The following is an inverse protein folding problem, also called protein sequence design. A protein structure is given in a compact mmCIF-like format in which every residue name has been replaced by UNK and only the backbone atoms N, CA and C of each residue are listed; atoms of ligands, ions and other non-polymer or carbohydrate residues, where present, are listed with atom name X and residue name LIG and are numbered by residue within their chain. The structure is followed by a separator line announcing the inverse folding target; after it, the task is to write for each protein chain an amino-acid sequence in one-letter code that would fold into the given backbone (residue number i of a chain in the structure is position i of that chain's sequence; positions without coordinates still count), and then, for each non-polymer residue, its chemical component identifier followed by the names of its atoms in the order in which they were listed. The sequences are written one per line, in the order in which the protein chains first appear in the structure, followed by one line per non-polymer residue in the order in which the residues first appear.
data_IF_285374563779
#
_entry.id   IF_285374563779
#
_cell.length_a   1.000
_cell.length_b   1.000
_cell.length_c   1.000
_cell.angle_alpha   90.00
_cell.angle_beta   90.00
_cell.angle_gamma   90.00
#
_symmetry.space_group_name_H-M   'P 1'
#
loop_
_entity.id
_entity.type
_entity.pdbx_description
1 polymer ?
#
# COMPACT_ATOMS: atom_id res chain seq x y z
N UNK A 1 -5.78 -46.10 -2.82
CA UNK A 1 -5.71 -45.01 -1.57
C UNK A 1 -4.67 -43.94 -2.35
N UNK A 2 -5.09 -42.92 -2.56
CA UNK A 2 -3.37 -41.94 -2.83
C UNK A 2 -3.27 -41.78 -1.97
N UNK A 3 -1.81 -41.60 -2.14
CA UNK A 3 -1.12 -41.69 -0.23
C UNK A 3 -1.18 -39.45 -0.04
N UNK A 4 -1.70 -39.78 0.92
CA UNK A 4 -2.06 -38.32 1.87
C UNK A 4 -0.56 -37.74 1.38
N UNK A 5 0.17 -36.33 0.57
CA UNK A 5 1.41 -35.57 0.74
C UNK A 5 0.89 -34.91 1.92
N UNK A 6 2.01 -35.17 3.50
CA UNK A 6 2.17 -34.93 4.49
C UNK A 6 3.50 -33.53 4.18
N UNK A 7 2.94 -32.54 4.80
CA UNK A 7 4.19 -31.25 5.10
C UNK A 7 4.12 -30.96 6.29
N UNK A 8 5.76 -30.45 6.80
CA UNK A 8 5.59 -29.47 8.19
C UNK A 8 4.94 -28.36 8.08
N UNK A 9 4.61 -27.56 6.94
CA UNK A 9 4.01 -26.58 7.15
C UNK A 9 3.03 -26.59 5.49
N UNK A 10 1.90 -25.71 5.86
CA UNK A 10 1.48 -25.32 4.31
C UNK A 10 1.03 -24.01 4.02
N UNK A 11 1.38 -23.26 3.23
CA UNK A 11 1.19 -21.31 3.30
C UNK A 11 -0.54 -21.73 2.12
N UNK A 12 -0.92 -20.56 3.00
CA UNK A 12 -2.02 -20.65 1.54
C UNK A 12 -2.05 -19.37 1.12
N UNK A 13 -1.78 -18.94 0.02
CA UNK A 13 -1.53 -17.64 -0.55
C UNK A 13 -0.20 -17.53 -1.11
N UNK A 14 0.14 -16.44 -2.19
CA UNK A 14 1.56 -16.45 -3.02
C UNK A 14 2.11 -14.99 -2.57
N UNK A 15 0.85 -13.85 -2.17
CA UNK A 15 1.13 -12.60 -2.15
C UNK A 15 2.58 -12.38 -1.00
N UNK A 16 3.29 -11.30 -1.11
CA UNK A 16 3.95 -11.05 0.14
C UNK A 16 4.41 -12.06 1.24
N UNK A 17 2.92 -11.84 1.73
CA UNK A 17 2.81 -12.50 3.36
C UNK A 17 3.49 -14.19 3.06
N UNK A 18 2.57 -14.90 2.30
CA UNK A 18 3.11 -15.86 1.65
C UNK A 18 4.60 -16.31 0.91
N UNK A 19 4.46 -15.68 0.38
CA UNK A 19 5.74 -15.83 -0.39
C UNK A 19 6.94 -15.77 1.24
N UNK A 20 6.94 -14.66 2.05
CA UNK A 20 7.78 -14.49 3.20
C UNK A 20 7.55 -15.67 4.10
N UNK A 21 6.19 -16.26 4.24
CA UNK A 21 6.43 -17.18 5.16
C UNK A 21 7.09 -18.53 4.76
N UNK A 22 6.52 -19.01 3.30
CA UNK A 22 7.11 -20.14 2.81
C UNK A 22 8.93 -20.11 2.65
N UNK A 23 8.98 -19.00 2.51
CA UNK A 23 10.77 -19.03 1.79
C UNK A 23 11.06 -19.17 3.59
N UNK A 24 11.01 -18.02 4.50
CA UNK A 24 11.07 -18.57 6.09
C UNK A 24 11.71 -19.89 6.40
N UNK A 25 10.29 -20.64 6.20
CA UNK A 25 9.99 -21.78 6.47
C UNK A 25 11.10 -22.83 5.70
N UNK A 26 11.36 -22.36 4.60
CA UNK A 26 11.95 -23.39 3.77
C UNK A 26 13.59 -23.35 3.87
N UNK A 27 14.19 -21.69 4.98
CA UNK A 27 15.32 -21.86 5.41
C UNK A 27 15.60 -22.37 6.72
N UNK A 28 14.37 -22.90 7.41
CA UNK A 28 14.13 -23.67 8.80
C UNK A 28 14.71 -25.42 8.20
N UNK A 29 15.11 -25.50 6.99
CA UNK A 29 15.18 -26.91 6.23
C UNK A 29 13.88 -27.50 6.51
N UNK A 30 12.14 -26.95 6.32
CA UNK A 30 10.99 -27.41 6.84
C UNK A 30 10.69 -27.80 5.30
N UNK A 31 9.73 -28.78 4.92
CA UNK A 31 9.07 -29.44 3.59
C UNK A 31 7.73 -28.84 4.01
N UNK A 32 7.83 -27.65 2.85
CA UNK A 32 7.02 -26.81 2.76
C UNK A 32 5.95 -26.90 0.99
N UNK A 33 4.64 -26.75 1.24
CA UNK A 33 3.97 -26.51 0.29
C UNK A 33 3.16 -25.04 -0.05
N UNK A 34 3.18 -24.36 -0.77
CA UNK A 34 2.37 -22.91 -0.96
C UNK A 34 1.22 -23.06 -2.04
N UNK A 35 -0.05 -22.97 -1.67
CA UNK A 35 -1.35 -23.52 -2.21
C UNK A 35 -1.76 -22.28 -2.77
N UNK A 36 -1.93 -22.18 -4.23
CA UNK A 36 -2.65 -20.70 -4.89
C UNK A 36 -3.70 -20.77 -5.98
N UNK A 37 -4.98 -20.07 -5.42
CA UNK A 37 -6.13 -20.66 -6.59
C UNK A 37 -5.72 -19.84 -7.91
N UNK A 38 -5.16 -19.03 -7.89
CA UNK A 38 -4.65 -18.23 -9.04
C UNK A 38 -3.55 -18.89 -10.21
N UNK A 39 -3.79 -18.57 -11.49
CA UNK A 39 -3.28 -19.24 -12.09
C UNK A 39 -1.79 -18.79 -11.90
N UNK A 40 -1.57 -17.16 -11.47
CA UNK A 40 -0.47 -16.55 -11.07
C UNK A 40 -0.19 -16.44 -9.65
N UNK A 41 1.57 -15.97 -9.56
CA UNK A 41 1.50 -15.88 -8.54
C UNK A 41 2.33 -14.71 -7.99
N UNK A 42 1.99 -14.59 -7.06
CA UNK A 42 2.54 -13.22 -6.24
C UNK A 42 1.18 -12.20 -5.57
N UNK A 43 0.02 -12.72 -5.73
CA UNK A 43 -0.76 -12.21 -4.94
C UNK A 43 -1.43 -10.78 -5.65
N UNK A 44 -2.14 -9.94 -4.89
CA UNK A 44 -2.94 -8.95 -5.34
C UNK A 44 -1.50 -7.58 -5.59
N UNK A 45 -0.47 -7.56 -4.12
CA UNK A 45 0.69 -6.67 -4.79
C UNK A 45 1.09 -7.14 -5.61
N UNK A 46 1.60 -7.79 -6.80
CA UNK A 46 2.21 -8.27 -7.96
C UNK A 46 0.85 -7.53 -8.83
N UNK A 47 -0.08 -7.89 -9.17
CA UNK A 47 -0.87 -8.22 -9.86
C UNK A 47 -1.73 -7.35 -10.23
N UNK A 48 -2.64 -6.22 -9.29
CA UNK A 48 -3.75 -5.34 -8.95
C UNK A 48 -3.30 -4.38 -8.25
N UNK A 49 -2.41 -4.40 -7.09
CA UNK A 49 -1.93 -3.69 -6.49
C UNK A 49 -0.93 -2.83 -6.37
N UNK A 50 0.04 -2.63 -5.41
CA UNK A 50 0.92 -2.02 -5.42
C UNK A 50 1.92 -1.63 -6.51
N UNK A 51 2.50 -3.12 -7.07
CA UNK A 51 3.53 -3.02 -8.16
C UNK A 51 3.14 -2.52 -9.41
N UNK A 52 1.45 -2.86 -10.26
CA UNK A 52 1.05 -2.35 -11.55
C UNK A 52 1.39 -0.82 -11.12
N UNK A 53 0.30 -0.31 -9.89
CA UNK A 53 -0.40 0.95 -10.04
C UNK A 53 1.01 2.03 -9.69
N UNK A 54 1.82 1.31 -8.91
CA UNK A 54 3.32 2.48 -9.11
C UNK A 54 4.43 2.38 -10.47
N UNK A 55 4.37 1.36 -10.95
CA UNK A 55 4.78 0.96 -12.33
C UNK A 55 4.05 1.97 -13.38
N UNK A 56 2.42 2.14 -13.55
CA UNK A 56 1.80 3.18 -13.90
C UNK A 56 2.05 4.64 -13.35
N UNK A 57 2.40 4.63 -12.19
CA UNK A 57 2.65 6.34 -11.60
C UNK A 57 4.15 6.52 -12.18
N UNK A 58 4.97 5.58 -12.03
CA UNK A 58 6.30 6.10 -12.91
C UNK A 58 6.21 6.16 -13.92
N UNK A 59 5.55 5.31 -15.02
CA UNK A 59 5.48 6.35 -16.29
C UNK A 59 4.98 7.65 -16.84
N UNK A 60 3.87 7.64 -15.99
CA UNK A 60 2.88 9.29 -15.79
C UNK A 60 3.93 9.93 -15.45
N UNK A 61 5.19 9.80 -14.35
CA UNK A 61 5.72 10.93 -13.73
C UNK A 61 6.93 11.49 -14.85
N UNK A 62 7.35 10.51 -15.45
CA UNK A 62 8.16 10.43 -16.62
C UNK A 62 7.52 11.17 -18.02
N UNK A 63 6.37 11.19 -18.06
CA UNK A 63 5.69 11.52 -19.08
C UNK A 63 5.55 12.98 -18.89
N UNK A 64 5.14 13.47 -17.53
CA UNK A 64 4.42 14.45 -17.00
C UNK A 64 6.17 15.42 -17.66
N UNK A 65 6.69 15.44 -16.58
CA UNK A 65 8.23 15.90 -16.63
C UNK A 65 8.82 16.13 -18.06
N UNK A 66 8.83 15.28 -19.10
CA UNK A 66 8.73 16.02 -20.20
C UNK A 66 7.90 17.03 -21.05
N UNK A 67 6.54 16.50 -20.80
CA UNK A 67 5.28 17.70 -21.41
C UNK A 67 6.04 18.79 -20.34
N UNK A 68 6.61 19.04 -19.32
CA UNK A 68 6.61 20.59 -18.73
C UNK A 68 8.11 21.37 -19.24
N UNK A 69 8.38 20.70 -19.96
CA UNK A 69 9.85 21.24 -20.71
C UNK A 69 10.75 21.81 -19.80
N UNK A 70 10.81 21.03 -18.80
CA UNK A 70 11.68 21.97 -17.65
C UNK A 70 13.31 21.53 -17.94
N UNK A 71 13.70 20.93 -18.98
CA UNK A 71 15.11 20.80 -19.39
C UNK A 71 15.68 21.42 -20.72
N UNK A 72 14.31 22.22 -20.99
CA UNK A 72 14.66 23.42 -22.17
C UNK A 72 14.77 22.60 -23.53
N UNK A 73 14.16 21.25 -23.59
CA UNK A 73 14.06 20.33 -24.60
C UNK A 73 12.93 20.23 -25.27
N UNK A 74 12.32 20.50 -26.06
CA UNK A 74 11.36 20.12 -26.86
C UNK A 74 10.91 19.15 -27.58
N UNK A 75 9.73 18.10 -26.88
CA UNK A 75 9.82 17.01 -27.23
C UNK A 75 7.91 16.73 -28.14
N UNK A 76 8.45 16.61 -29.13
CA UNK A 76 7.15 15.85 -29.81
C UNK A 76 6.32 14.83 -29.25
N UNK A 77 5.33 14.90 -28.84
CA UNK A 77 4.63 13.49 -28.29
C UNK A 77 3.62 13.12 -29.29
N UNK A 78 2.92 11.60 -29.47
CA UNK A 78 2.05 10.90 -30.08
C UNK A 78 0.83 12.12 -29.15
N UNK A 79 0.03 12.71 -29.95
CA UNK A 79 -1.43 13.63 -29.29
C UNK A 79 -2.29 11.95 -28.48
N UNK A 80 -2.30 11.25 -29.03
CA UNK A 80 -3.23 10.34 -28.59
C UNK A 80 -2.59 8.97 -28.21
N UNK A 81 -2.15 8.58 -26.35
CA UNK A 81 -1.26 7.93 -26.36
C UNK A 81 -2.82 6.43 -25.68
N UNK A 82 -2.13 5.47 -25.95
CA UNK A 82 -3.37 4.30 -25.85
C UNK A 82 -2.57 3.72 -24.37
N UNK A 83 -3.96 3.43 -23.65
CA UNK A 83 -4.16 2.45 -22.61
C UNK A 83 -2.80 1.45 -22.83
N UNK A 84 -2.84 0.43 -23.46
CA UNK A 84 -1.23 0.02 -23.98
C UNK A 84 0.17 0.18 -23.63
N UNK A 85 -0.12 1.14 -24.37
CA UNK A 85 0.76 2.14 -24.58
C UNK A 85 1.54 2.70 -23.19
N UNK A 86 0.72 3.03 -22.25
CA UNK A 86 1.03 3.32 -21.34
C UNK A 86 0.95 2.47 -19.93
N UNK A 87 0.77 1.05 -20.17
CA UNK A 87 0.46 -0.19 -19.70
C UNK A 87 1.80 -1.23 -19.74
N UNK A 88 2.31 -1.00 -20.98
CA UNK A 88 3.58 -1.66 -21.32
C UNK A 88 4.19 -1.68 -20.34
N UNK A 89 4.79 -0.74 -19.85
CA UNK A 89 6.34 -0.87 -18.68
C UNK A 89 5.43 -1.59 -17.32
N UNK A 90 4.25 -1.65 -17.04
CA UNK A 90 3.61 -2.00 -15.69
C UNK A 90 4.20 -4.01 -16.21
N UNK A 91 3.41 -4.11 -17.61
CA UNK A 91 3.10 -5.55 -18.02
C UNK A 91 4.70 -6.44 -17.84
N UNK A 92 5.73 -5.70 -18.16
CA UNK A 92 7.10 -6.29 -18.10
C UNK A 92 7.44 -6.03 -16.86
N UNK A 93 7.19 -5.37 -16.19
CA UNK A 93 7.45 -5.53 -14.32
C UNK A 93 6.95 -6.41 -13.77
N UNK A 94 5.38 -7.05 -13.96
CA UNK A 94 5.36 -8.33 -13.63
C UNK A 94 4.98 -9.11 -13.83
N UNK A 95 5.85 -9.59 -15.40
CA UNK A 95 5.93 -10.75 -15.81
C UNK A 95 7.68 -11.23 -15.63
N UNK A 96 8.47 -10.17 -15.12
CA UNK A 96 10.07 -10.43 -14.86
C UNK A 96 9.71 -10.61 -12.89
N UNK A 97 8.93 -9.74 -12.07
CA UNK A 97 8.92 -10.24 -10.67
C UNK A 97 8.28 -11.32 -10.53
N UNK A 98 6.89 -11.83 -11.24
CA UNK A 98 6.41 -13.51 -11.22
C UNK A 98 7.43 -14.29 -11.55
N UNK A 99 8.30 -14.35 -12.56
CA UNK A 99 9.63 -15.09 -13.12
C UNK A 99 10.44 -15.28 -11.75
N UNK A 100 10.77 -13.97 -11.55
CA UNK A 100 12.17 -13.96 -10.02
C UNK A 100 11.14 -14.84 -9.15
N UNK A 101 9.88 -14.74 -8.83
CA UNK A 101 9.07 -15.40 -7.61
C UNK A 101 9.31 -17.00 -7.47
N UNK A 102 9.19 -17.35 -9.60
CA UNK A 102 8.55 -19.04 -9.52
C UNK A 102 9.95 -19.50 -9.52
N UNK A 103 10.99 -18.79 -9.74
CA UNK A 103 12.39 -19.22 -9.42
C UNK A 103 13.10 -19.17 -8.26
N UNK A 104 12.61 -18.36 -7.25
CA UNK A 104 12.47 -18.42 -5.81
C UNK A 104 11.99 -19.65 -5.22
N UNK A 105 10.91 -19.56 -5.31
CA UNK A 105 10.44 -21.27 -5.01
C UNK A 105 10.97 -22.57 -5.41
N UNK A 106 11.49 -22.82 -6.41
CA UNK A 106 11.81 -23.48 -6.66
C UNK A 106 13.25 -23.76 -6.61
N UNK A 107 14.08 -22.90 -6.63
CA UNK A 107 15.28 -23.00 -5.96
C UNK A 107 15.66 -23.55 -4.50
N UNK A 108 14.55 -22.98 -3.71
CA UNK A 108 14.39 -22.99 -2.66
C UNK A 108 13.24 -24.54 -1.83
N UNK A 109 13.46 -24.88 -3.43
CA UNK A 109 12.57 -26.40 -2.30
C UNK A 109 10.83 -26.51 -2.39
N UNK A 110 10.35 -25.65 -2.60
CA UNK A 110 8.97 -25.03 -2.05
C UNK A 110 8.19 -25.73 -2.99
N UNK A 111 7.74 -26.13 -2.55
CA UNK A 111 5.98 -27.20 -3.47
C UNK A 111 4.81 -26.24 -3.80
N UNK A 112 4.77 -25.78 -5.40
CA UNK A 112 3.57 -24.76 -5.57
C UNK A 112 2.49 -25.49 -5.91
N UNK A 113 1.41 -25.38 -5.57
CA UNK A 113 0.22 -26.17 -5.59
C UNK A 113 -0.99 -25.23 -5.95
N UNK A 114 -1.23 -25.15 -7.59
CA UNK A 114 -2.48 -24.70 -7.76
C UNK A 114 -4.12 -25.03 -7.59
N UNK A 115 -4.91 -24.51 -7.02
CA UNK A 115 -6.44 -24.60 -6.63
C UNK A 115 -6.51 -23.77 -5.73
N UNK A 116 -8.08 -24.34 -5.05
CA UNK A 116 -8.95 -23.64 -4.24
C UNK A 116 -8.99 -24.74 -2.92
N UNK A 117 -8.35 -24.17 -1.81
CA UNK A 117 -8.31 -25.11 -0.74
C UNK A 117 -9.60 -24.60 -0.12
N UNK A 118 -9.82 -25.81 0.84
CA UNK A 118 -11.08 -25.78 1.47
C UNK A 118 -9.97 -26.56 2.69
N UNK A 119 -10.26 -26.12 4.05
CA UNK A 119 -10.46 -27.14 5.47
C UNK A 119 -11.19 -28.15 5.37
N UNK A 120 -10.82 -29.46 5.95
CA UNK A 120 -11.48 -30.36 6.15
C UNK A 120 -11.60 -30.79 7.49
N UNK A 121 -10.22 -30.68 8.23
CA UNK A 121 -9.92 -30.58 9.50
C UNK A 121 -8.74 -29.79 10.08
N UNK A 122 -8.25 -29.24 11.23
CA UNK A 122 -7.89 -28.37 11.91
C UNK A 122 -6.38 -28.92 10.79
N UNK A 123 -6.03 -30.13 10.13
CA UNK A 123 -4.68 -30.63 9.83
C UNK A 123 -5.06 -31.07 8.12
N UNK A 124 -6.13 -30.97 7.32
CA UNK A 124 -6.17 -31.50 6.49
C UNK A 124 -6.89 -30.55 5.29
N UNK A 125 -6.42 -30.38 4.47
CA UNK A 125 -6.57 -29.33 3.50
C UNK A 125 -6.92 -29.77 2.13
N UNK A 126 -8.50 -29.72 1.90
CA UNK A 126 -8.22 -30.31 0.76
C UNK A 126 -8.71 -29.38 -0.54
N UNK A 127 -7.61 -30.09 -1.64
CA UNK A 127 -7.37 -29.14 -2.85
C UNK A 127 -8.70 -29.31 -4.07
N UNK A 128 -9.33 -28.25 -4.55
CA UNK A 128 -10.19 -28.39 -5.88
C UNK A 128 -8.61 -27.73 -6.95
N UNK A 129 -8.37 -28.88 -7.73
CA UNK A 129 -7.64 -28.15 -9.08
C UNK A 129 -7.82 -27.08 -9.72
N UNK A 130 -7.53 -26.37 -10.57
CA UNK A 130 -7.89 -25.27 -11.31
C UNK A 130 -7.91 -25.94 -12.83
N UNK A 131 -8.05 -26.96 -13.30
CA UNK A 131 -8.15 -27.43 -14.26
C UNK A 131 -9.11 -28.85 -14.29
N UNK A 132 -10.28 -28.26 -13.50
CA UNK A 132 -11.20 -29.21 -13.30
C UNK A 132 -10.74 -30.64 -12.67
N UNK A 133 -10.03 -30.93 -12.73
CA UNK A 133 -9.26 -31.93 -11.54
C UNK A 133 -10.03 -32.68 -10.54
N UNK A 134 -9.47 -34.22 -10.61
CA UNK A 134 -10.63 -34.62 -8.82
C UNK A 134 -9.84 -33.68 -7.58
N UNK A 135 -10.54 -33.31 -6.73
CA UNK A 135 -9.91 -32.50 -5.76
C UNK A 135 -9.35 -34.12 -4.53
N UNK A 136 -8.72 -33.71 -3.94
CA UNK A 136 -7.50 -34.07 -3.48
C UNK A 136 -7.20 -33.63 -2.05
N UNK A 137 -6.67 -34.86 -0.95
CA UNK A 137 -6.15 -34.11 0.68
C UNK A 137 -4.94 -33.88 0.49
N UNK A 138 -4.40 -32.49 1.26
CA UNK A 138 -3.12 -32.91 1.85
C UNK A 138 -3.12 -32.69 3.26
N UNK A 139 -2.08 -32.91 4.14
CA UNK A 139 -1.83 -32.60 5.60
C UNK A 139 -0.73 -32.04 5.69
N UNK A 140 -0.81 -31.14 7.00
CA UNK A 140 0.19 -30.50 7.50
C UNK A 140 0.28 -30.30 9.24
N UNK A 141 1.58 -30.30 9.64
CA UNK A 141 1.29 -30.17 11.09
C UNK A 141 0.96 -28.36 11.11
N UNK A 142 1.53 -27.62 10.58
CA UNK A 142 0.80 -26.09 10.89
C UNK A 142 0.68 -25.62 9.29
N UNK A 143 -0.15 -24.61 9.35
CA UNK A 143 -0.90 -23.60 8.47
C UNK A 143 -0.97 -22.14 8.52
N UNK A 144 -0.61 -21.74 7.91
CA UNK A 144 -0.49 -20.42 7.13
C UNK A 144 -1.31 -19.35 6.40
N UNK A 145 -2.65 -19.02 6.47
CA UNK A 145 -3.57 -18.21 6.33
C UNK A 145 -2.61 -16.98 5.94
N UNK A 146 -2.40 -16.92 4.14
CA UNK A 146 -1.88 -15.55 3.67
C UNK A 146 -2.98 -15.11 2.33
N UNK A 147 -4.31 -15.08 2.49
CA UNK A 147 -5.03 -15.07 1.78
C UNK A 147 -5.25 -13.45 1.50
N UNK A 148 -4.77 -12.36 1.57
CA UNK A 148 -5.13 -11.34 1.82
C UNK A 148 -6.51 -10.76 1.63
N UNK A 149 -6.64 -10.08 0.42
CA UNK A 149 -7.59 -9.03 0.97
C UNK A 149 -8.00 -8.54 -0.82
N UNK A 150 -9.56 -8.37 -0.81
CA UNK A 150 -10.19 -8.06 -2.58
C UNK A 150 -10.57 -6.86 -2.24
N UNK A 151 -11.04 -5.93 -3.40
CA UNK A 151 -11.75 -4.68 -2.92
C UNK A 151 -13.19 -4.86 -2.34
N UNK A 152 -13.83 -3.97 -1.58
CA UNK A 152 -14.86 -3.95 -1.68
C UNK A 152 -15.73 -3.48 -2.63
N UNK A 153 -16.83 -4.48 -2.94
CA UNK A 153 -17.96 -3.92 -4.12
C UNK A 153 -19.20 -3.51 -3.08
N UNK A 154 -19.59 -2.42 -2.75
CA UNK A 154 -21.00 -2.22 -2.47
C UNK A 154 -22.07 -2.63 -3.43
N UNK A 155 -23.08 -2.71 -2.99
CA UNK A 155 -24.21 -3.24 -3.69
C UNK A 155 -24.89 -2.20 -4.07
N UNK A 156 -24.71 -0.80 -4.07
CA UNK A 156 -24.80 0.28 -4.37
C UNK A 156 -24.20 0.54 -5.75
N UNK A 157 -23.15 0.09 -6.04
CA UNK A 157 -22.20 0.65 -6.81
C UNK A 157 -22.25 -0.64 -7.91
N UNK A 158 -22.63 0.01 -9.53
CA UNK A 158 -23.01 -0.95 -10.59
C UNK A 158 -21.81 -1.23 -11.08
N UNK A 159 -21.04 -2.17 -10.55
CA UNK A 159 -19.69 -2.56 -11.56
C UNK A 159 -20.04 -2.92 -12.30
N UNK A 160 -19.10 -2.92 -13.90
CA UNK A 160 -19.53 -3.47 -14.87
C UNK A 160 -17.93 -3.63 -15.38
N UNK A 161 -16.78 -3.62 -14.91
CA UNK A 161 -15.56 -3.08 -15.61
C UNK A 161 -15.76 -3.14 -17.33
N UNK A 162 -16.02 -1.64 -17.40
CA UNK A 162 -16.20 -1.16 -18.50
C UNK A 162 -16.31 -0.03 -18.49
N UNK A 163 -16.61 1.10 -17.29
CA UNK A 163 -16.71 2.28 -16.89
C UNK A 163 -17.54 2.18 -15.27
N UNK A 164 -17.85 1.53 -14.76
CA UNK A 164 -17.72 1.26 -13.72
C UNK A 164 -16.74 0.22 -13.24
N UNK A 165 -15.45 1.12 -11.97
CA UNK A 165 -14.46 0.01 -11.85
C UNK A 165 -14.27 -0.35 -10.18
N UNK A 166 -13.80 -1.25 -9.63
CA UNK A 166 -12.75 -0.90 -8.60
C UNK A 166 -11.04 -1.12 -8.60
N UNK A 167 -10.96 -0.81 -7.55
CA UNK A 167 -9.07 -0.98 -7.86
C UNK A 167 -8.33 -1.88 -8.11
N UNK A 168 -9.00 -2.85 -8.29
CA UNK A 168 -8.04 -4.25 -8.99
C UNK A 168 -8.17 -3.65 -10.38
N UNK A 169 -9.20 -3.44 -10.77
CA UNK A 169 -10.02 -3.77 -12.46
C UNK A 169 -9.77 -2.48 -12.91
N UNK A 170 -9.37 -1.51 -12.64
CA UNK A 170 -9.09 0.24 -13.33
C UNK A 170 -8.34 0.15 -14.03
N UNK A 171 -6.82 -0.94 -13.72
CA UNK A 171 -5.96 -1.17 -14.28
C UNK A 171 -6.61 -1.89 -15.64
N UNK A 172 -7.25 -2.28 -16.31
CA UNK A 172 -7.92 -3.22 -16.98
C UNK A 172 -8.31 -2.23 -18.15
N UNK A 173 -8.32 -0.70 -18.01
CA UNK A 173 -8.88 0.51 -18.66
C UNK A 173 -8.90 -0.10 -19.85
N UNK A 174 -10.12 0.26 -20.90
CA UNK A 174 -9.61 -0.12 -22.66
C UNK A 174 -9.09 1.34 -22.96
N UNK A 175 -9.60 2.64 -22.70
CA UNK A 175 -10.08 3.80 -23.11
C UNK A 175 -9.72 4.54 -21.88
N UNK A 176 -8.57 5.50 -22.17
CA UNK A 176 -8.14 6.57 -21.53
C UNK A 176 -9.96 7.27 -20.72
N UNK A 177 -10.19 7.75 -19.98
CA UNK A 177 -11.23 8.10 -19.79
C UNK A 177 -10.98 10.49 -19.92
N UNK A 178 -12.41 10.77 -19.90
CA UNK A 178 -11.97 12.14 -20.50
C UNK A 178 -12.39 13.00 -19.11
N UNK A 179 -12.88 12.36 -17.93
CA UNK A 179 -13.22 12.60 -16.46
C UNK A 179 -13.19 11.17 -15.97
N UNK A 180 -12.74 11.49 -15.19
CA UNK A 180 -13.03 10.03 -13.99
C UNK A 180 -13.76 11.11 -12.55
N UNK A 181 -14.61 9.84 -12.19
CA UNK A 181 -15.06 10.20 -10.72
C UNK A 181 -14.61 9.01 -9.37
N UNK A 182 -13.86 9.31 -8.70
CA UNK A 182 -13.10 8.25 -7.80
C UNK A 182 -13.97 8.64 -6.55
N UNK A 183 -14.54 7.43 -6.19
CA UNK A 183 -15.42 7.52 -4.59
C UNK A 183 -14.48 6.71 -3.49
N UNK A 184 -13.69 7.23 -2.58
CA UNK A 184 -13.21 7.15 -1.00
C UNK A 184 -11.90 8.04 -1.69
N UNK A 185 -11.77 8.75 -0.48
CA UNK A 185 -10.12 9.52 -0.60
C UNK A 185 -9.28 8.88 0.64
N UNK A 186 -8.85 7.25 0.66
CA UNK A 186 -8.09 6.91 1.11
C UNK A 186 -6.57 6.57 0.45
N UNK A 187 -5.82 5.97 0.68
CA UNK A 187 -4.55 5.82 -0.04
C UNK A 187 -4.54 5.54 -1.54
N UNK A 188 -5.36 4.47 -1.88
CA UNK A 188 -6.03 4.18 -2.93
C UNK A 188 -6.56 5.10 -3.99
N UNK A 189 -7.46 5.45 -3.49
CA UNK A 189 -8.09 6.85 -4.27
C UNK A 189 -7.67 8.03 -4.06
N UNK A 190 -6.39 8.28 -3.45
CA UNK A 190 -5.87 9.79 -3.57
C UNK A 190 -4.38 9.69 -4.53
N UNK A 191 -4.13 8.24 -4.72
CA UNK A 191 -3.50 7.95 -5.83
C UNK A 191 -3.56 7.59 -7.22
N UNK A 192 -4.36 7.02 -6.94
CA UNK A 192 -5.34 7.37 -8.45
C UNK A 192 -5.51 8.51 -9.12
N UNK A 193 -6.09 9.28 -8.15
CA UNK A 193 -6.40 10.54 -8.42
C UNK A 193 -5.52 11.17 -8.54
N UNK A 194 -4.34 11.12 -8.21
CA UNK A 194 -2.89 12.01 -8.74
C UNK A 194 -2.66 11.20 -9.94
N UNK A 195 -2.43 10.15 -10.13
CA UNK A 195 -2.23 9.42 -11.13
C UNK A 195 -3.04 10.40 -13.06
N UNK A 196 -4.18 10.12 -12.12
CA UNK A 196 -5.20 10.66 -13.58
C UNK A 196 -4.73 11.99 -13.74
N UNK A 197 -4.88 12.58 -12.68
CA UNK A 197 -4.74 14.15 -12.84
C UNK A 197 -3.18 14.37 -13.54
N UNK A 198 -2.62 13.69 -13.14
CA UNK A 198 -1.37 14.00 -13.93
C UNK A 198 -1.12 13.93 -15.61
N UNK A 199 -2.10 12.46 -15.82
CA UNK A 199 -2.12 12.76 -17.28
C UNK A 199 -2.95 13.47 -17.95
N UNK A 200 -3.62 14.52 -17.31
CA UNK A 200 -4.26 15.91 -17.73
C UNK A 200 -6.02 15.04 -17.79
N UNK A 201 -6.34 13.87 -17.13
CA UNK A 201 -7.73 13.71 -17.23
C UNK A 201 -8.40 14.27 -15.90
N UNK A 202 -9.51 15.03 -15.99
CA UNK A 202 -10.61 15.73 -14.76
C UNK A 202 -10.60 14.56 -13.99
N UNK A 203 -10.63 14.80 -12.37
CA UNK A 203 -11.09 13.93 -11.64
C UNK A 203 -11.97 14.51 -10.34
N UNK A 204 -12.72 14.45 -10.20
CA UNK A 204 -13.72 14.35 -8.73
C UNK A 204 -13.39 13.21 -7.85
N UNK A 205 -13.25 13.54 -6.77
CA UNK A 205 -12.45 12.63 -5.40
C UNK A 205 -13.46 13.39 -4.10
N UNK A 206 -14.12 11.81 -4.10
CA UNK A 206 -15.52 12.07 -3.48
C UNK A 206 -15.16 11.37 -1.98
N UNK A 207 -15.57 11.75 -0.86
CA UNK A 207 -15.18 11.48 0.55
C UNK A 207 -16.33 12.12 1.64
N UNK A 208 -16.64 10.72 2.55
CA UNK A 208 -17.53 11.06 3.53
C UNK A 208 -16.43 12.05 4.57
N UNK A 209 -15.49 12.14 5.03
CA UNK A 209 -14.48 12.72 5.78
C UNK A 209 -14.32 13.83 5.25
N UNK A 210 -13.85 14.65 5.82
CA UNK A 210 -13.40 16.73 4.95
C UNK A 210 -11.97 16.31 5.09
N UNK A 211 -11.20 15.78 5.07
CA UNK A 211 -9.92 15.34 4.79
C UNK A 211 -9.67 14.11 4.16
N UNK A 212 -8.78 14.17 2.85
CA UNK A 212 -8.04 13.64 2.52
C UNK A 212 -7.36 12.43 3.59
N UNK A 213 -6.94 11.56 3.81
CA UNK A 213 -5.74 10.59 4.72
C UNK A 213 -5.87 10.77 5.82
N UNK A 214 -7.25 10.99 6.76
CA UNK A 214 -7.32 11.36 8.19
C UNK A 214 -6.44 10.78 8.51
N UNK A 215 -5.55 9.39 8.62
CA UNK A 215 -4.41 9.30 9.72
C UNK A 215 -3.13 9.87 9.45
N UNK A 216 -2.73 10.69 8.42
CA UNK A 216 -1.65 11.39 7.83
C UNK A 216 -1.97 12.82 8.53
N UNK A 217 -0.40 12.95 9.15
CA UNK A 217 -0.16 14.63 9.59
C UNK A 217 -1.39 15.46 8.81
N UNK A 218 -2.15 16.41 9.94
CA UNK A 218 -2.66 17.71 8.56
C UNK A 218 -2.10 18.28 7.94
N UNK A 219 -0.69 19.15 8.41
CA UNK A 219 -0.32 19.82 7.39
C UNK A 219 0.03 19.16 6.15
N UNK A 220 0.71 17.84 5.89
CA UNK A 220 1.03 17.01 5.02
C UNK A 220 -0.11 16.72 4.28
N UNK A 221 -1.40 16.46 4.53
CA UNK A 221 -2.75 16.24 4.06
C UNK A 221 -3.27 17.38 3.42
N UNK A 222 -2.95 18.52 3.89
CA UNK A 222 -3.70 20.11 3.82
C UNK A 222 -2.60 20.24 2.40
N UNK A 223 -1.03 19.91 2.45
CA UNK A 223 -0.40 20.12 1.29
C UNK A 223 -0.99 19.74 0.27
N UNK A 224 -1.50 18.19 0.74
CA UNK A 224 -1.62 17.35 -0.36
C UNK A 224 -2.48 17.71 -1.58
N UNK A 225 -3.41 17.97 -0.64
CA UNK A 225 -5.02 18.36 -1.00
C UNK A 225 -4.90 20.22 -1.95
N UNK A 226 -3.97 20.69 -1.42
CA UNK A 226 -3.18 22.41 -2.02
C UNK A 226 -2.82 21.44 -3.30
N UNK A 227 -2.30 20.64 -3.62
CA UNK A 227 -1.11 20.34 -5.04
C UNK A 227 -2.51 19.15 -5.77
N UNK A 228 -3.49 18.85 -5.41
CA UNK A 228 -4.31 18.06 -6.10
C UNK A 228 -5.20 18.98 -7.01
N UNK A 229 -5.63 20.20 -5.84
CA UNK A 229 -6.47 21.19 -6.42
C UNK A 229 -5.60 21.86 -7.65
N UNK A 230 -4.39 22.31 -7.27
CA UNK A 230 -3.72 22.61 -8.60
C UNK A 230 -3.22 21.64 -9.91
N UNK A 231 -3.58 20.04 -9.57
CA UNK A 231 -3.73 19.41 -10.76
C UNK A 231 -5.12 18.97 -11.19
N UNK A 232 -6.03 19.91 -10.80
CA UNK A 232 -7.29 19.95 -12.07
C UNK A 232 -8.18 18.44 -11.80
N UNK A 233 -7.44 18.01 -9.61
CA UNK A 233 -8.84 17.30 -9.03
C UNK A 233 -9.88 18.08 -8.24
N UNK A 234 -11.16 17.92 -8.32
CA UNK A 234 -12.18 18.53 -7.47
C UNK A 234 -12.27 17.74 -6.51
N UNK A 235 -11.73 18.23 -5.23
CA UNK A 235 -12.25 17.47 -3.90
C UNK A 235 -13.50 17.66 -3.39
N UNK A 236 -14.36 16.79 -3.61
CA UNK A 236 -16.03 16.85 -2.77
C UNK A 236 -15.91 16.40 -1.56
N UNK A 237 -15.92 16.23 -0.43
CA UNK A 237 -15.18 16.02 0.95
C UNK A 237 -16.44 16.69 1.42
N UNK A 238 -16.37 15.59 3.01
CA UNK A 238 -18.12 15.49 3.70
C UNK A 238 -19.11 15.02 2.46
N UNK A 239 -18.89 14.40 1.81
CA UNK A 239 -20.49 13.85 0.30
C UNK A 239 -20.38 12.54 0.41
N UNK A 240 -21.74 12.48 0.38
CA UNK A 240 -21.90 10.59 0.34
C UNK A 240 -22.51 10.21 -1.28
N UNK A 241 -22.04 9.02 -2.03
CA UNK A 241 -22.74 9.22 -2.80
C UNK A 241 -23.99 8.39 -2.57
N UNK A 242 -25.38 9.16 -3.48
CA UNK A 242 -26.30 8.25 -3.36
C UNK A 242 -26.77 7.36 -4.49
N UNK A 243 -26.80 7.35 -5.70
CA UNK A 243 -26.43 6.95 -6.56
C UNK A 243 -25.64 6.53 -7.73
N UNK A 244 -25.40 6.32 -8.49
CA UNK A 244 -24.84 5.99 -9.80
C UNK A 244 -25.91 5.95 -10.88
N UNK A 245 -25.66 6.14 -11.80
CA UNK A 245 -26.83 5.95 -12.86
C UNK A 245 -26.15 6.22 -14.69
N UNK A 246 -26.26 5.25 -15.33
CA UNK A 246 -25.48 4.78 -16.55
C UNK A 246 -26.10 5.44 -17.35
N UNK A 247 -26.36 6.42 -17.61
CA UNK A 247 -26.58 7.41 -19.11
C UNK A 247 -26.29 7.17 -20.35
N UNK A 248 -25.45 6.59 -21.15
CA UNK A 248 -24.96 5.97 -21.80
C UNK A 248 -23.46 5.25 -21.70
N UNK A 249 -22.81 4.55 -22.66
CA UNK A 249 -21.31 4.07 -23.22
C UNK A 249 -20.49 5.57 -22.78
N UNK A 250 -20.90 6.15 -22.54
CA UNK A 250 -19.65 7.58 -22.63
C UNK A 250 -20.09 8.26 -21.17
N UNK A 251 -21.09 8.26 -20.67
CA UNK A 251 -21.68 8.80 -19.75
C UNK A 251 -22.26 8.72 -18.49
N UNK A 252 -21.94 8.93 -17.27
CA UNK A 252 -22.57 8.49 -16.34
C UNK A 252 -22.49 9.50 -15.24
N UNK A 253 -23.74 9.70 -14.49
CA UNK A 253 -24.27 10.80 -13.08
C UNK A 253 -23.52 9.70 -12.48
N UNK A 254 -22.98 10.45 -11.34
CA UNK A 254 -22.70 10.10 -9.88
C UNK A 254 -23.78 11.28 -8.84
N UNK A 255 -24.65 10.73 -8.33
CA UNK A 255 -25.48 11.57 -7.55
C UNK A 255 -24.89 11.89 -6.06
N UNK A 256 -25.23 13.13 -5.74
CA UNK A 256 -24.55 13.12 -3.74
C UNK A 256 -26.07 13.41 -3.49
N UNK A 257 -25.71 13.34 -2.05
CA UNK A 257 -26.77 13.27 -1.08
C UNK A 257 -26.83 14.46 -1.17
N UNK A 258 -26.31 15.92 -1.62
CA UNK A 258 -26.52 16.90 -1.27
C UNK A 258 -27.00 17.59 -2.88
N UNK A 259 -27.71 16.44 -3.44
CA UNK A 259 -28.32 16.39 -4.83
C UNK A 259 -27.60 17.13 -5.81
N UNK A 260 -26.60 17.36 -5.94
CA UNK A 260 -25.34 17.31 -6.78
C UNK A 260 -25.16 16.29 -7.68
N UNK A 261 -25.05 16.61 -8.86
CA UNK A 261 -24.94 15.47 -10.27
C UNK A 261 -23.41 15.83 -10.79
N UNK A 262 -22.61 14.64 -10.67
CA UNK A 262 -21.30 14.81 -11.14
C UNK A 262 -20.95 13.93 -12.72
N UNK A 263 -21.42 14.58 -13.56
CA UNK A 263 -21.15 13.84 -15.10
C UNK A 263 -19.74 13.38 -15.38
N UNK A 264 -19.62 12.28 -15.62
CA UNK A 264 -18.14 11.63 -15.95
C UNK A 264 -18.18 10.83 -17.05
N UNK A 265 -17.17 10.00 -17.43
CA UNK A 265 -16.89 8.51 -18.55
C UNK A 265 -16.68 7.60 -17.92
N UNK A 266 -16.20 7.45 -16.53
CA UNK A 266 -15.40 6.52 -15.90
C UNK A 266 -16.02 6.74 -14.13
N UNK A 267 -15.89 5.53 -13.24
CA UNK A 267 -16.18 5.56 -12.18
C UNK A 267 -15.19 4.95 -11.06
N UNK A 268 -14.56 4.81 -10.52
CA UNK A 268 -13.59 4.19 -9.85
C UNK A 268 -14.02 4.27 -8.29
N UNK A 269 -14.57 3.13 -7.92
CA UNK A 269 -14.60 2.69 -6.56
C UNK A 269 -13.82 2.52 -5.41
N UNK A 270 -12.94 2.97 -4.35
CA UNK A 270 -12.21 2.85 -3.62
C UNK A 270 -12.77 2.71 -2.11
N UNK A 271 -13.57 2.34 -2.16
CA UNK A 271 -14.71 1.80 -0.65
C UNK A 271 -14.10 1.21 0.22
N UNK A 272 -12.71 0.68 0.28
CA UNK A 272 -12.21 0.07 1.01
C UNK A 272 -11.62 -1.45 0.62
N UNK A 273 -11.16 -2.26 1.84
CA UNK A 273 -11.08 -3.71 1.10
C UNK A 273 -11.67 -4.79 1.95
N UNK A 274 -11.84 -6.13 1.61
CA UNK A 274 -12.42 -6.95 2.61
C UNK A 274 -11.16 -8.42 2.63
N UNK A 275 -11.26 -8.67 3.71
CA UNK A 275 -9.97 -10.80 3.54
C UNK A 275 -10.92 -11.48 3.36
N UNK A 276 -9.79 -12.16 2.36
CA UNK A 276 -10.27 -13.07 1.99
C UNK A 276 -10.34 -14.63 2.83
N UNK A 277 -11.15 -14.38 3.55
CA UNK A 277 -11.41 -15.60 4.19
C UNK A 277 -12.77 -16.66 4.14
N UNK A 278 -13.84 -16.04 3.38
CA UNK A 278 -14.76 -16.79 2.40
C UNK A 278 -14.64 -18.06 1.95
N UNK A 279 -15.13 -18.95 2.25
CA UNK A 279 -14.85 -20.43 1.33
C UNK A 279 -13.97 -21.28 2.03
N UNK A 280 -13.02 -20.64 3.05
CA UNK A 280 -12.08 -21.53 3.49
C UNK A 280 -12.55 -22.66 4.47
N UNK A 281 -13.86 -22.78 4.82
CA UNK A 281 -14.71 -23.25 5.98
C UNK A 281 -13.49 -23.01 7.29
N UNK A 282 -13.33 -21.80 7.64
CA UNK A 282 -12.70 -21.55 9.02
C UNK A 282 -12.91 -21.74 10.46
N UNK A 283 -14.49 -21.34 10.68
CA UNK A 283 -15.15 -21.37 11.38
C UNK A 283 -15.46 -23.23 12.05
N UNK A 284 -15.60 -23.54 11.22
CA UNK A 284 -15.99 -25.42 11.39
C UNK A 284 -14.94 -25.30 12.56
N UNK A 285 -13.15 -25.51 11.66
CA UNK A 285 -12.22 -25.75 12.50
C UNK A 285 -11.78 -25.29 13.96
N UNK A 286 -12.48 -23.81 14.10
CA UNK A 286 -12.36 -23.60 15.41
C UNK A 286 -11.57 -22.03 15.31
N UNK A 287 -11.42 -21.47 13.90
CA UNK A 287 -10.71 -20.08 13.60
C UNK A 287 -11.95 -19.04 13.60
N UNK A 288 -11.46 -18.51 14.40
CA UNK A 288 -12.21 -16.93 14.77
C UNK A 288 -12.62 -15.98 13.95
N UNK A 289 -13.74 -15.24 13.54
CA UNK A 289 -13.63 -14.40 12.27
C UNK A 289 -14.24 -12.92 12.94
N UNK A 290 -13.34 -12.08 12.96
CA UNK A 290 -13.84 -10.48 12.82
C UNK A 290 -14.73 -9.69 12.18
N UNK A 291 -15.01 -8.71 12.12
CA UNK A 291 -15.89 -8.27 11.08
C UNK A 291 -15.10 -7.87 9.92
N UNK A 292 -15.84 -7.54 8.68
CA UNK A 292 -15.43 -7.75 7.12
C UNK A 292 -14.64 -8.91 7.28
N UNK A 293 -14.79 -10.14 7.55
CA UNK A 293 -14.17 -11.26 7.70
C UNK A 293 -12.90 -11.61 8.00
N UNK A 294 -12.26 -10.81 8.66
CA UNK A 294 -10.78 -10.82 9.60
C UNK A 294 -10.27 -11.76 10.27
N UNK A 295 -9.51 -12.24 10.10
CA UNK A 295 -9.15 -13.39 10.88
C UNK A 295 -8.52 -13.11 12.25
N UNK A 296 -8.66 -13.17 13.55
CA UNK A 296 -8.42 -13.00 14.36
C UNK A 296 -7.14 -13.56 14.97
N UNK A 297 -6.00 -12.78 15.43
CA UNK A 297 -4.71 -13.50 15.44
C UNK A 297 -4.18 -12.92 17.11
N UNK A 298 -3.11 -13.40 17.44
CA UNK A 298 -2.71 -12.99 18.42
C UNK A 298 -1.37 -12.06 18.38
N UNK A 299 -0.44 -11.79 19.11
CA UNK A 299 0.55 -10.66 18.82
C UNK A 299 1.29 -11.56 17.92
N UNK A 300 1.23 -13.12 18.30
CA UNK A 300 2.71 -13.91 17.52
C UNK A 300 1.82 -14.76 16.05
N UNK A 301 0.61 -13.72 15.87
CA UNK A 301 -0.03 -14.07 14.30
C UNK A 301 -0.69 -15.41 14.62
N UNK A 302 -1.34 -16.12 15.72
CA UNK A 302 -1.37 -17.72 16.03
C UNK A 302 -2.84 -17.44 16.28
N UNK A 303 -4.21 -18.39 15.30
CA UNK A 303 -5.38 -17.69 16.08
C UNK A 303 -5.69 -18.83 16.68
N UNK A 304 -7.03 -18.49 16.71
CA UNK A 304 -7.69 -19.50 17.97
C UNK A 304 -7.16 -20.87 17.78
N UNK A 305 -7.38 -21.36 17.27
CA UNK A 305 -6.48 -23.16 16.68
C UNK A 305 -4.99 -22.90 16.26
N UNK A 306 -4.50 -23.32 17.27
CA UNK A 306 -3.13 -23.64 17.94
C UNK A 306 -1.88 -23.68 16.44
N UNK A 307 -2.18 -24.89 15.90
CA UNK A 307 -1.40 -25.10 14.65
C UNK A 307 -1.63 -23.96 13.41
N UNK A 308 -2.77 -23.20 12.97
CA UNK A 308 -3.17 -22.00 12.19
C UNK A 308 -2.92 -20.75 12.63
N UNK A 309 -1.90 -19.96 11.53
CA UNK A 309 -1.84 -18.42 11.67
C UNK A 309 -2.10 -17.76 10.71
N UNK A 310 -2.12 -16.65 10.91
CA UNK A 310 -2.43 -15.83 9.43
C UNK A 310 -1.91 -14.37 9.61
N UNK A 311 -1.45 -14.47 9.03
CA UNK A 311 -0.93 -12.55 8.21
C UNK A 311 -1.30 -11.92 7.12
N UNK A 312 -0.59 -10.90 7.10
CA UNK A 312 -0.86 -9.80 6.15
C UNK A 312 -2.43 -9.49 5.78
N UNK A 313 -2.66 -8.35 4.72
CA UNK A 313 -4.50 -7.88 4.31
C UNK A 313 -5.15 -8.89 5.07
N UNK A 314 -5.53 -10.09 5.29
CA UNK A 314 -6.64 -10.91 5.97
C UNK A 314 -6.68 -11.13 7.36
N UNK A 315 -5.37 -10.33 8.02
CA UNK A 315 -5.73 -9.61 9.79
C UNK A 315 -6.08 -8.49 9.64
N UNK A 316 -5.86 -7.65 8.55
CA UNK A 316 -6.48 -6.55 8.43
C UNK A 316 -5.12 -5.42 8.35
N UNK A 317 -5.32 -4.67 9.75
CA UNK A 317 -4.15 -3.25 9.72
C UNK A 317 -2.37 -4.18 10.01
N UNK A 318 -1.44 -3.10 9.72
CA UNK A 318 -1.71 -2.30 8.83
C UNK A 318 -2.19 -2.43 6.94
N UNK A 319 -1.88 -3.58 6.79
CA UNK A 319 -2.26 -3.75 5.33
C UNK A 319 -1.41 -3.39 4.07
N UNK A 320 0.04 -3.43 4.77
CA UNK A 320 0.89 -3.42 4.20
C UNK A 320 1.47 -4.41 3.55
N UNK A 321 2.30 -4.56 2.09
CA UNK A 321 3.02 -5.34 1.98
C UNK A 321 4.38 -5.45 2.78
N UNK A 322 5.12 -4.49 3.06
CA UNK A 322 5.96 -4.66 3.74
C UNK A 322 5.83 -5.62 5.11
N UNK A 323 4.64 -5.00 6.12
CA UNK A 323 4.31 -5.01 6.98
C UNK A 323 4.10 -7.06 6.88
N UNK A 324 3.15 -7.31 5.80
CA UNK A 324 3.09 -8.49 5.63
C UNK A 324 4.35 -9.61 5.71
N UNK A 325 5.08 -9.26 5.02
CA UNK A 325 6.37 -9.49 4.95
C UNK A 325 6.86 -10.03 6.24
N UNK A 326 7.22 -9.02 7.57
CA UNK A 326 7.51 -8.99 8.67
C UNK A 326 6.71 -10.19 9.39
N UNK A 327 5.33 -9.79 9.77
CA UNK A 327 4.34 -10.50 10.31
C UNK A 327 4.56 -12.14 9.98
N UNK A 328 4.61 -12.46 7.91
CA UNK A 328 4.79 -13.56 7.80
C UNK A 328 6.32 -14.65 8.46
N UNK A 329 7.47 -13.93 8.34
CA UNK A 329 8.79 -14.03 9.35
C UNK A 329 8.18 -14.62 10.79
N UNK A 330 7.76 -13.37 11.36
CA UNK A 330 8.03 -13.49 12.80
C UNK A 330 6.65 -14.72 13.07
N UNK A 331 5.93 -15.08 12.39
CA UNK A 331 4.92 -16.14 12.46
C UNK A 331 5.56 -17.30 12.40
N UNK A 332 6.47 -17.63 11.27
CA UNK A 332 7.19 -18.90 10.81
C UNK A 332 8.32 -18.96 12.24
N UNK A 333 9.01 -18.30 12.70
CA UNK A 333 9.74 -18.54 14.08
C UNK A 333 8.94 -19.09 15.15
N UNK A 334 7.88 -18.25 15.31
CA UNK A 334 6.91 -18.84 16.64
C UNK A 334 6.42 -20.06 16.27
N UNK A 335 5.99 -20.41 14.94
CA UNK A 335 5.47 -21.92 14.78
C UNK A 335 6.57 -22.59 14.74
N UNK A 336 8.09 -22.62 14.89
CA UNK A 336 8.67 -23.46 15.29
C UNK A 336 9.54 -23.36 16.02
N UNK A 337 9.73 -22.38 17.13
CA UNK A 337 10.33 -22.37 18.50
C UNK A 337 11.41 -21.27 18.49
N UNK A 338 11.32 -20.72 17.24
CA UNK A 338 13.25 -19.92 16.73
C UNK A 338 12.97 -18.20 16.75
N UNK A 339 11.74 -18.08 17.76
CA UNK A 339 11.71 -16.50 17.66
C UNK A 339 12.10 -16.43 18.92
N UNK A 340 13.29 -15.63 19.70
CA UNK A 340 13.94 -15.40 20.15
C UNK A 340 13.52 -13.85 20.91
N UNK A 341 13.42 -13.21 20.61
CA UNK A 341 12.50 -11.98 20.87
C UNK A 341 12.23 -10.72 20.08
N UNK A 342 11.73 -11.40 18.68
CA UNK A 342 11.51 -10.33 17.75
C UNK A 342 9.85 -10.65 17.72
N UNK A 343 9.96 -9.13 17.52
CA UNK A 343 7.88 -8.73 17.73
C UNK A 343 8.04 -7.60 16.71
N UNK A 344 7.03 -7.27 16.10
CA UNK A 344 6.49 -5.80 15.48
C UNK A 344 7.45 -4.77 15.58
N UNK A 345 8.15 -3.99 15.03
CA UNK A 345 8.71 -3.11 15.00
C UNK A 345 7.72 -1.70 15.53
N UNK A 346 7.68 -1.12 16.30
CA UNK A 346 6.77 -0.24 17.36
C UNK A 346 6.37 0.98 16.19
N UNK A 347 7.49 1.53 15.48
CA UNK A 347 7.01 2.70 14.89
C UNK A 347 7.31 1.63 12.91
N UNK A 348 6.34 1.76 12.41
CA UNK A 348 5.81 1.24 11.30
C UNK A 348 6.19 2.27 9.87
N UNK A 349 7.30 2.42 8.88
CA UNK A 349 7.04 3.63 7.67
C UNK A 349 5.62 3.13 6.93
N UNK A 350 4.95 4.30 6.75
CA UNK A 350 4.21 4.51 5.34
C UNK A 350 4.52 4.80 4.39
N UNK A 351 4.19 4.28 3.11
CA UNK A 351 4.42 5.41 1.85
C UNK A 351 3.48 5.47 1.39
N UNK A 352 2.83 6.58 0.40
CA UNK A 352 2.02 6.87 -0.14
C UNK A 352 1.91 7.77 -1.70
N UNK A 353 1.70 6.50 -2.77
CA UNK A 353 2.61 7.05 -4.21
C UNK A 353 1.17 8.18 -4.23
N UNK A 354 0.94 8.86 -3.64
CA UNK A 354 0.28 10.15 -4.62
C UNK A 354 1.28 10.77 -5.26
N UNK A 355 0.97 11.92 -6.32
CA UNK A 355 2.05 13.12 -6.48
C UNK A 355 1.48 13.95 -6.43
N UNK A 356 2.73 15.00 -5.60
CA UNK A 356 3.65 14.16 -4.87
C UNK A 356 3.40 13.23 -3.68
N UNK A 357 4.79 12.25 -3.49
CA UNK A 357 4.35 11.35 -3.21
C UNK A 357 4.19 11.62 -1.57
N UNK A 358 3.74 10.97 -0.19
CA UNK A 358 4.03 11.02 0.74
C UNK A 358 4.01 9.91 1.71
N UNK A 359 5.07 10.25 2.82
CA UNK A 359 5.63 9.03 3.52
C UNK A 359 5.65 9.54 5.20
N UNK A 360 5.29 8.48 5.83
CA UNK A 360 5.34 8.98 7.30
C UNK A 360 5.72 7.88 8.29
N UNK A 361 6.14 7.85 9.44
CA UNK A 361 7.24 7.29 10.73
C UNK A 361 6.58 7.97 11.50
N UNK A 362 6.64 7.07 13.13
CA UNK A 362 6.43 7.65 14.39
C UNK A 362 5.18 8.62 14.43
N UNK A 363 4.81 9.23 15.37
CA UNK A 363 3.60 10.28 15.75
C UNK A 363 3.45 11.11 14.60
N UNK A 364 2.22 12.06 14.67
CA UNK A 364 1.79 12.73 13.88
C UNK A 364 1.48 14.20 15.09
N UNK A 365 1.63 15.34 14.15
CA UNK A 365 1.29 16.44 15.30
C UNK A 365 0.31 16.29 16.27
N UNK A 366 -0.74 16.15 15.84
CA UNK A 366 -2.42 15.45 16.66
C UNK A 366 -2.02 14.39 17.51
N UNK A 367 -1.24 13.33 17.10
CA UNK A 367 -1.13 12.42 18.25
C UNK A 367 -0.51 13.06 19.62
N UNK A 368 0.57 13.88 19.17
CA UNK A 368 1.27 14.17 20.31
C UNK A 368 0.75 15.10 21.14
N UNK A 369 -0.26 16.11 20.60
CA UNK A 369 -0.73 17.10 20.96
C UNK A 369 -2.27 16.73 21.51
N UNK A 370 -2.54 15.45 21.34
CA UNK A 370 -4.07 14.85 22.41
C UNK A 370 -3.38 14.29 23.32
N UNK A 371 -2.09 13.31 23.25
CA UNK A 371 -1.39 13.12 24.23
C UNK A 371 -0.98 13.47 25.24
N UNK A 372 -0.13 15.03 24.46
CA UNK A 372 0.29 15.69 25.89
C UNK A 372 1.76 15.45 25.79
N UNK A 373 2.41 14.91 25.06
CA UNK A 373 3.44 15.33 24.51
C UNK A 373 3.82 16.45 24.10
N UNK A 374 4.98 16.94 24.74
CA UNK A 374 5.68 18.02 24.14
C UNK A 374 6.88 18.00 22.91
N UNK A 375 6.27 19.15 22.22
CA UNK A 375 6.97 18.59 20.86
C UNK A 375 7.66 19.93 20.11
N UNK A 376 8.34 20.31 19.26
CA UNK A 376 8.58 20.90 18.64
C UNK A 376 8.62 20.84 17.14
N UNK A 377 8.65 21.71 16.20
CA UNK A 377 8.41 21.03 14.76
C UNK A 377 9.74 21.74 13.85
N UNK A 378 10.37 20.89 12.99
CA UNK A 378 11.33 21.65 12.17
C UNK A 378 10.88 21.12 11.02
N UNK A 379 10.78 22.25 9.51
CA UNK A 379 10.31 22.00 8.60
C UNK A 379 11.47 22.66 7.43
N UNK A 380 11.69 21.80 6.32
CA UNK A 380 12.17 21.76 5.38
C UNK A 380 11.55 22.05 4.33
N UNK A 381 11.60 23.51 3.41
CA UNK A 381 10.65 23.18 1.92
C UNK A 381 11.67 22.09 0.58
N UNK A 382 11.39 21.86 0.19
CA UNK A 382 12.25 20.94 -1.23
C UNK A 382 12.39 22.35 -2.16
N UNK A 383 11.60 23.77 -2.60
CA UNK A 383 11.99 24.65 -3.07
C UNK A 383 12.97 25.37 -2.60
N UNK A 384 13.23 24.63 -0.60
CA UNK A 384 15.06 25.60 -0.78
C UNK A 384 16.02 24.49 -1.19
N UNK A 385 16.08 23.33 -1.46
CA UNK A 385 16.74 21.87 -1.28
C UNK A 385 17.37 22.02 -2.91
N UNK A 386 18.55 22.15 -3.30
CA UNK A 386 19.18 22.35 -4.50
C UNK A 386 19.25 20.95 -5.54
N UNK A 387 18.76 19.80 -4.63
CA UNK A 387 19.07 18.33 -5.52
C UNK A 387 17.14 18.33 -6.20
N UNK A 388 16.24 19.27 -5.32
CA UNK A 388 15.06 19.29 -5.65
C UNK A 388 14.37 19.95 -7.31
N UNK A 389 15.38 21.33 -6.96
CA UNK A 389 15.77 22.14 -8.52
C UNK A 389 16.07 21.59 -9.37
N UNK A 390 17.48 20.91 -9.42
CA UNK A 390 17.96 19.79 -10.54
C UNK A 390 17.10 18.73 -11.06
N UNK A 391 16.02 18.19 -10.15
CA UNK A 391 15.05 17.12 -10.41
C UNK A 391 13.75 18.31 -11.37
N UNK A 392 13.61 19.11 -10.75
CA UNK A 392 12.27 19.55 -11.66
C UNK A 392 10.92 19.33 -10.26
N UNK A 393 11.75 18.98 -9.39
CA UNK A 393 10.26 18.82 -8.34
C UNK A 393 10.44 19.74 -6.99
N UNK A 394 10.07 20.62 -6.99
CA UNK A 394 10.15 21.59 -5.93
C UNK A 394 8.95 21.63 -4.83
N UNK A 395 7.96 20.67 -5.25
CA UNK A 395 7.25 20.83 -4.40
C UNK A 395 7.03 20.02 -3.11
N UNK A 396 6.57 20.46 -1.98
CA UNK A 396 6.47 19.90 -0.61
C UNK A 396 7.13 20.09 0.15
N UNK A 397 7.11 19.79 1.75
CA UNK A 397 8.25 19.43 2.91
C UNK A 397 8.51 18.41 3.26
N UNK A 398 9.87 18.11 4.46
CA UNK A 398 10.00 17.47 5.12
C UNK A 398 9.66 18.61 6.51
N UNK A 399 8.83 17.05 7.71
CA UNK A 399 8.79 17.83 8.83
C UNK A 399 9.07 16.91 9.72
N UNK A 400 9.81 16.82 10.90
CA UNK A 400 10.49 16.94 11.95
C UNK A 400 9.50 17.07 13.04
N UNK A 401 9.29 15.99 13.97
CA UNK A 401 8.76 16.53 15.38
C UNK A 401 9.33 15.53 15.99
N UNK A 402 9.70 16.87 17.06
CA UNK A 402 11.10 15.70 18.42
C UNK A 402 10.66 16.66 19.44
N UNK A 403 11.17 15.77 20.82
CA UNK A 403 10.76 16.49 21.86
C UNK A 403 11.98 17.39 22.61
N UNK A 404 11.09 18.88 23.17
CA UNK A 404 12.40 20.10 22.99
C UNK A 404 13.49 19.67 23.80
N UNK A 405 13.31 18.57 25.03
CA UNK A 405 14.35 18.86 26.05
C UNK A 405 15.41 17.66 25.46
N UNK A 406 14.91 16.63 25.25
CA UNK A 406 15.70 15.54 25.03
C UNK A 406 16.02 15.48 23.37
N UNK A 407 15.52 16.21 22.75
CA UNK A 407 15.84 16.57 20.84
C UNK A 407 15.27 14.90 20.55
N UNK A 408 14.88 14.19 21.12
CA UNK A 408 14.65 12.60 20.38
C UNK A 408 13.66 13.14 19.37
N UNK A 409 13.39 12.26 18.29
CA UNK A 409 12.48 12.34 17.09
C UNK A 409 11.34 11.36 17.43
N UNK A 410 10.08 12.09 17.26
CA UNK A 410 8.78 11.71 17.96
C UNK A 410 8.69 11.52 16.91
N UNK A 411 8.38 12.17 15.44
CA UNK A 411 7.75 12.26 14.00
C UNK A 411 8.31 12.72 12.80
N UNK A 412 8.27 11.85 12.19
CA UNK A 412 8.86 12.18 10.55
C UNK A 412 7.82 11.75 9.56
N UNK A 413 7.82 13.23 8.50
CA UNK A 413 6.44 13.44 7.82
C UNK A 413 6.47 14.47 6.42
N UNK A 414 6.59 13.92 5.50
CA UNK A 414 7.88 14.21 4.29
C UNK A 414 5.96 14.00 3.11
N UNK A 415 5.95 15.14 2.48
CA UNK A 415 5.47 15.07 0.77
C UNK A 415 5.85 15.95 0.03
N UNK A 416 6.50 15.13 -1.28
CA UNK A 416 7.63 15.63 -2.12
C UNK A 416 8.50 14.02 -2.87
N UNK A 417 9.02 15.07 -3.26
CA UNK A 417 10.12 13.65 -4.20
C UNK A 417 10.79 12.98 -3.82
N UNK A 418 10.51 11.44 -4.02
CA UNK A 418 11.12 10.43 -3.28
C UNK A 418 11.08 9.94 -1.88
N UNK A 419 9.65 10.43 -1.46
CA UNK A 419 9.12 10.42 0.01
C UNK A 419 9.36 9.35 0.65
N UNK A 420 8.98 8.15 0.19
CA UNK A 420 8.84 6.88 0.03
C UNK A 420 10.42 6.22 0.28
N UNK A 421 11.64 6.82 -0.13
CA UNK A 421 12.97 6.58 -0.32
C UNK A 421 13.65 7.22 1.23
N UNK A 422 13.53 8.57 1.27
CA UNK A 422 13.84 9.74 2.43
C UNK A 422 13.47 9.23 3.52
N UNK A 423 12.24 8.39 3.94
CA UNK A 423 11.64 8.40 5.16
C UNK A 423 12.84 7.60 5.87
N UNK A 424 13.19 6.81 5.21
CA UNK A 424 13.91 5.42 5.85
C UNK A 424 15.55 5.98 6.79
N UNK A 425 15.98 7.15 5.93
CA UNK A 425 17.25 7.75 6.68
C UNK A 425 16.55 8.26 7.78
N UNK A 426 15.45 8.85 8.32
CA UNK A 426 15.10 9.58 9.57
C UNK A 426 14.68 8.32 10.20
N UNK A 427 13.68 7.18 9.69
CA UNK A 427 13.37 5.88 10.49
C UNK A 427 14.80 5.48 11.32
N UNK A 428 16.02 5.37 10.38
CA UNK A 428 16.83 4.30 10.83
C UNK A 428 17.50 5.33 12.17
N UNK A 429 17.28 6.52 12.45
CA UNK A 429 17.97 7.30 13.50
C UNK A 429 16.87 7.28 14.41
N UNK A 430 15.81 6.65 14.02
CA UNK A 430 14.86 6.78 15.41
C UNK A 430 14.84 5.57 15.91
N UNK A 431 14.73 4.43 15.28
CA UNK A 431 15.09 2.89 15.29
C UNK A 431 15.95 2.78 16.42
N UNK A 432 17.22 3.88 16.36
CA UNK A 432 18.16 3.77 17.16
C UNK A 432 18.13 4.43 18.39
N UNK A 433 16.60 5.22 18.54
CA UNK A 433 16.97 6.34 19.81
C UNK A 433 17.15 7.32 19.99
N UNK A 434 17.70 7.22 18.12
CA UNK A 434 18.51 8.79 17.90
C UNK A 434 17.70 10.20 17.98
N UNK A 435 18.55 11.59 18.11
CA UNK A 435 18.03 12.31 18.02
C UNK A 435 18.05 13.18 17.08
N UNK A 436 17.38 14.43 16.67
CA UNK A 436 18.09 15.54 15.43
C UNK A 436 19.22 15.74 15.11
N UNK A 437 20.19 15.66 16.70
CA UNK A 437 21.67 16.15 16.42
C UNK A 437 22.35 15.62 15.66
N UNK A 438 21.75 13.81 15.17
CA UNK A 438 22.76 13.67 13.73
C UNK A 438 22.41 14.45 12.57
N UNK A 439 21.55 14.91 12.24
CA UNK A 439 21.09 15.72 10.84
C UNK A 439 22.20 17.02 10.98
N UNK A 440 22.13 17.42 12.43
CA UNK A 440 23.01 18.71 12.65
C UNK A 440 24.26 18.58 12.31
N UNK A 441 24.54 17.31 12.60
CA UNK A 441 26.26 17.08 13.06
C UNK A 441 27.19 15.69 12.04
N UNK A 442 25.90 15.55 11.21
CA UNK A 442 26.77 14.59 9.69
C UNK A 442 26.84 15.50 8.67
N UNK A 443 27.57 14.80 8.07
CA UNK A 443 28.01 15.39 6.72
C UNK A 443 27.29 14.31 5.40
N UNK A 444 26.80 15.54 4.89
CA UNK A 444 25.51 14.67 3.64
C UNK A 444 26.53 14.92 2.47
N UNK A 445 26.25 14.00 1.28
CA UNK A 445 26.70 14.19 -0.27
C UNK A 445 25.82 15.80 -0.47
N UNK A 446 26.25 16.33 -1.32
CA UNK A 446 25.70 17.50 -1.88
C UNK A 446 25.84 17.41 -3.50
N UNK A 447 24.40 18.00 -3.90
CA UNK A 447 23.36 18.16 -3.62
C UNK A 447 22.49 17.00 -3.74
N UNK A 448 21.87 16.62 -2.92
CA UNK A 448 21.23 15.17 -2.37
C UNK A 448 19.43 15.91 -1.83
N UNK A 449 18.62 15.12 -1.74
CA UNK A 449 17.33 15.57 -0.68
C UNK A 449 17.54 15.16 0.26
N UNK A 450 18.86 14.61 0.75
CA UNK A 450 18.70 14.00 2.34
C UNK A 450 18.88 15.28 3.35
N UNK A 451 19.52 16.45 2.37
CA UNK A 451 19.90 17.71 2.67
C UNK A 451 18.42 18.51 3.60
N UNK A 452 17.45 17.33 3.32
CA UNK A 452 16.16 18.73 3.72
C UNK A 452 16.49 17.89 5.53
N UNK A 453 16.54 16.68 5.80
CA UNK A 453 16.96 16.55 7.14
C UNK A 453 17.52 17.77 8.26
N UNK A 454 18.57 18.29 7.18
CA UNK A 454 19.63 19.21 8.24
C UNK A 454 19.00 20.36 7.80
N UNK A 455 18.31 20.98 6.95
CA UNK A 455 17.51 22.15 6.95
C UNK A 455 16.61 22.52 7.91
N UNK A 456 15.37 20.80 8.24
CA UNK A 456 14.43 20.62 8.93
C UNK A 456 14.96 20.86 10.80
N UNK A 457 15.93 19.95 10.92
CA UNK A 457 17.14 20.03 12.22
C UNK A 457 17.34 21.41 12.86
N UNK A 458 17.78 22.53 11.48
CA UNK A 458 18.30 23.72 12.10
C UNK A 458 17.20 24.81 12.75
N UNK A 459 15.95 24.36 11.47
CA UNK A 459 14.57 25.00 11.42
C UNK A 459 14.12 25.01 12.80
N UNK A 460 13.75 23.66 13.19
CA UNK A 460 13.12 23.38 14.38
C UNK A 460 14.19 23.78 15.70
N UNK A 461 15.47 23.56 15.62
CA UNK A 461 16.47 24.20 16.86
C UNK A 461 16.53 25.88 16.91
N UNK A 462 16.33 26.67 15.59
CA UNK A 462 16.47 27.44 16.14
C UNK A 462 15.28 28.53 16.38
N UNK A 463 13.94 27.75 16.56
CA UNK A 463 12.62 28.15 17.28
C UNK A 463 12.95 27.41 18.70
N UNK A 464 13.78 26.66 18.99
CA UNK A 464 13.67 26.94 20.91
C UNK A 464 14.71 27.63 20.98
N UNK A 465 15.54 27.86 20.66
CA UNK A 465 16.24 29.10 20.75
C UNK A 465 16.11 30.31 20.55
N UNK A 466 14.68 30.92 19.97
CA UNK A 466 13.45 32.11 19.97
C UNK A 466 13.02 31.74 21.67
N UNK A 467 12.69 30.71 22.05
CA UNK A 467 12.20 31.06 23.26
C UNK A 467 12.77 30.83 24.72
N UNK A 468 14.40 30.33 24.23
CA UNK A 468 15.14 30.85 25.66
C UNK A 468 15.43 32.48 25.47
N UNK A 469 15.26 32.74 24.63
CA UNK A 469 15.31 34.74 24.71
C UNK A 469 14.15 35.63 25.21
#
# INVERSE_FOLDING_TARGET
MQETHHYDIIVIGSGPAGEKAAMQASKLKKQVALIEKSPRLGGASLHTGTIPSKSLRETVMHLALLRQQTHGIEFNFKENLTTQELMYRKEIVIQDQENSLRRNFEKNGITVIQGTPRFQSATTLEITPADDGEAFDITADYFIXATGSSPRRPSWAPFDNECVFDSDTILNIKHLPKKVTIIGAGVIGCEYASIFSKMGIRVNLIARDRNVLPFVDRQIAENLMYQMRNQRVTLRLGENVEDIEKINSDEIHVKLESQKVLPCSTVMVAAGRCANSTGLNLEEIGVELGNNGLIKTDKNFQTAQANIYAVGDVIGFPGLASTSMSQARIAVLHVFNELESETMPKDLPLGIWTIPAVSMVGKTEEELTDAXXPYEIGIAHFKEISRAHIMGEXEGILKLLFDPETLKIXGIHIIGPRASELIHLGHSVMFFDGTIKYFLNTVFNSPTLDEAYRVAAFNGMNRLDHESL
#
